data_IF_028944866824
#
_entry.id   IF_028944866824
#
_cell.length_a   1.000
_cell.length_b   1.000
_cell.length_c   1.000
_cell.angle_alpha   90.00
_cell.angle_beta   90.00
_cell.angle_gamma   90.00
#
_symmetry.space_group_name_H-M   'P 1'
#
loop_
_entity.id
_entity.type
_entity.pdbx_description
1 polymer ?
#
# COMPACT_ATOMS: atom_id res chain seq x y z
N UNK A 1 32.03 71.88 7.88
CA UNK A 1 32.03 73.08 6.44
C UNK A 1 32.00 71.84 5.30
N UNK A 2 31.12 71.87 4.39
CA UNK A 2 31.32 71.18 3.31
C UNK A 2 30.69 70.12 2.94
N UNK A 3 29.57 69.53 3.27
CA UNK A 3 28.62 68.24 2.36
C UNK A 3 28.74 68.62 0.98
N UNK A 4 29.20 67.56 0.10
CA UNK A 4 28.85 67.45 -0.59
C UNK A 4 28.45 66.09 -1.07
N UNK A 5 26.68 66.65 -1.61
CA UNK A 5 26.15 65.58 -2.15
C UNK A 5 26.41 64.93 -3.55
N UNK A 6 26.65 63.20 -3.75
CA UNK A 6 26.40 62.89 -4.83
C UNK A 6 25.04 62.46 -5.13
N UNK A 7 24.32 62.91 -6.17
CA UNK A 7 23.33 62.26 -7.20
C UNK A 7 23.84 61.00 -7.58
N UNK A 8 23.34 59.91 -7.13
CA UNK A 8 23.59 58.88 -7.90
C UNK A 8 22.34 58.45 -9.12
N UNK A 9 22.57 58.18 -9.96
CA UNK A 9 21.49 57.97 -11.04
C UNK A 9 21.01 56.84 -11.46
N UNK A 10 19.83 56.42 -10.51
CA UNK A 10 19.31 54.87 -10.23
C UNK A 10 18.77 54.28 -11.95
N UNK A 11 19.22 53.52 -12.59
CA UNK A 11 19.43 53.39 -14.35
C UNK A 11 18.01 52.27 -13.56
N UNK A 12 17.11 51.74 -14.08
CA UNK A 12 15.99 50.71 -13.49
C UNK A 12 16.01 50.11 -15.49
N UNK A 13 16.68 48.95 -15.15
CA UNK A 13 17.24 48.35 -16.19
C UNK A 13 15.89 47.20 -16.23
N UNK A 14 14.72 47.59 -16.78
CA UNK A 14 13.16 46.46 -17.10
C UNK A 14 14.07 45.43 -18.20
N UNK A 15 13.99 44.08 -17.08
CA UNK A 15 14.76 43.12 -17.60
C UNK A 15 13.54 42.85 -18.35
N UNK A 16 12.99 42.47 -19.90
CA UNK A 16 11.95 42.14 -20.11
C UNK A 16 12.32 40.34 -20.02
N UNK A 17 11.52 39.73 -19.41
CA UNK A 17 11.80 38.32 -18.71
C UNK A 17 10.21 37.95 -20.56
N UNK A 18 11.23 37.24 -21.17
CA UNK A 18 9.89 36.76 -21.92
C UNK A 18 9.06 35.75 -21.63
N UNK A 19 7.61 35.69 -22.07
CA UNK A 19 7.08 34.64 -21.34
C UNK A 19 7.57 32.97 -21.94
N UNK A 20 7.93 32.14 -20.82
CA UNK A 20 8.20 30.93 -20.63
C UNK A 20 6.92 30.38 -21.41
N UNK A 21 6.48 30.33 -22.33
CA UNK A 21 6.06 29.32 -23.23
C UNK A 21 5.51 28.06 -22.51
N UNK A 22 4.33 27.43 -21.77
CA UNK A 22 4.42 26.54 -21.32
C UNK A 22 4.75 25.65 -22.84
N UNK A 23 5.78 24.86 -22.55
CA UNK A 23 6.00 23.60 -23.32
C UNK A 23 5.46 22.70 -22.89
N UNK A 24 4.26 22.31 -23.50
CA UNK A 24 3.17 21.17 -23.05
C UNK A 24 4.15 19.84 -22.78
N UNK A 25 4.66 19.38 -22.09
CA UNK A 25 5.77 18.17 -21.93
C UNK A 25 5.26 17.04 -22.41
N UNK A 26 5.59 16.25 -23.46
CA UNK A 26 5.38 15.34 -24.32
C UNK A 26 5.15 14.37 -23.20
N UNK A 27 3.83 13.50 -23.75
CA UNK A 27 2.81 12.61 -22.62
C UNK A 27 4.11 11.42 -22.11
N UNK A 28 3.99 11.08 -20.83
CA UNK A 28 4.94 10.27 -20.77
C UNK A 28 4.21 8.61 -21.30
N UNK A 29 4.99 8.02 -21.66
CA UNK A 29 4.96 6.61 -22.55
C UNK A 29 5.12 5.69 -21.79
N UNK A 30 4.16 4.96 -21.11
CA UNK A 30 4.33 4.06 -20.00
C UNK A 30 3.16 2.45 -20.30
N UNK A 31 4.62 1.64 -20.27
CA UNK A 31 4.02 0.07 -20.77
C UNK A 31 3.66 -0.47 -19.28
N UNK A 32 3.39 -1.34 -18.90
CA UNK A 32 2.73 -2.35 -17.49
C UNK A 32 3.96 -1.92 -16.32
N UNK A 33 4.93 -2.75 -17.34
CA UNK A 33 6.08 -3.25 -16.39
C UNK A 33 6.67 -1.76 -16.18
N UNK A 34 6.51 -0.98 -16.67
CA UNK A 34 7.10 0.56 -16.36
C UNK A 34 6.39 1.38 -15.35
N UNK A 35 4.59 0.83 -15.32
CA UNK A 35 3.69 1.37 -14.24
C UNK A 35 3.95 0.40 -13.18
N UNK A 36 4.38 -0.82 -12.91
CA UNK A 36 4.49 -1.44 -12.02
C UNK A 36 5.78 -1.14 -11.23
N UNK A 37 6.74 -1.09 -11.74
CA UNK A 37 8.21 -0.55 -11.36
C UNK A 37 8.46 1.25 -10.41
N UNK A 38 7.86 1.78 -11.15
CA UNK A 38 7.42 2.92 -10.75
C UNK A 38 6.27 3.26 -9.79
N UNK A 39 4.88 2.47 -9.66
CA UNK A 39 4.24 2.45 -8.12
C UNK A 39 5.07 1.67 -6.97
N UNK A 40 6.01 0.43 -7.13
CA UNK A 40 7.03 0.16 -6.69
C UNK A 40 7.85 1.05 -5.70
N UNK A 41 8.26 1.77 -6.55
CA UNK A 41 9.53 3.22 -5.98
C UNK A 41 8.40 4.45 -5.31
N UNK A 42 7.47 4.71 -5.33
CA UNK A 42 6.84 6.02 -5.07
C UNK A 42 6.05 6.23 -4.51
N UNK A 43 4.84 4.61 -4.96
CA UNK A 43 3.86 4.81 -4.10
C UNK A 43 3.75 4.96 -2.47
N UNK A 44 2.62 5.63 -1.99
CA UNK A 44 2.92 5.85 -0.87
C UNK A 44 2.33 5.21 -0.03
N UNK A 45 1.51 4.11 0.17
CA UNK A 45 1.57 2.63 0.58
C UNK A 45 2.71 1.71 0.59
N UNK A 46 3.62 1.66 0.05
CA UNK A 46 5.01 1.18 0.03
C UNK A 46 5.87 1.49 0.61
N UNK A 47 6.20 2.99 0.69
CA UNK A 47 6.80 4.01 1.55
C UNK A 47 6.83 3.72 2.81
N UNK A 48 4.78 3.57 3.20
CA UNK A 48 4.35 3.44 4.83
C UNK A 48 5.15 2.51 4.76
N UNK A 49 4.57 1.13 4.22
CA UNK A 49 5.20 -0.25 4.73
C UNK A 49 6.96 -0.20 5.04
N UNK A 50 7.47 0.38 4.49
CA UNK A 50 9.21 0.43 4.32
C UNK A 50 9.19 1.15 5.89
N UNK A 51 8.84 2.21 6.04
CA UNK A 51 8.83 3.29 6.84
C UNK A 51 8.45 2.69 8.32
N UNK A 52 7.54 1.24 8.46
CA UNK A 52 6.69 0.55 9.79
C UNK A 52 7.98 -0.32 9.57
N UNK A 53 8.50 -1.07 8.91
CA UNK A 53 9.92 -1.60 8.61
C UNK A 53 11.11 -0.87 9.50
N UNK A 54 11.55 -0.09 9.13
CA UNK A 54 12.30 1.03 9.78
C UNK A 54 12.00 1.24 11.26
N UNK A 55 10.81 1.92 11.36
CA UNK A 55 10.21 1.50 12.96
C UNK A 55 10.33 0.19 13.97
N UNK A 56 9.49 -0.47 13.20
CA UNK A 56 9.82 -2.11 13.72
C UNK A 56 11.63 -2.48 14.16
N UNK A 57 12.45 -1.89 13.06
CA UNK A 57 13.87 -1.96 13.47
C UNK A 57 14.50 -1.64 14.52
N UNK A 58 14.03 0.15 14.86
CA UNK A 58 13.98 0.70 15.79
C UNK A 58 13.87 0.35 17.26
N UNK A 59 12.32 -0.36 17.34
CA UNK A 59 11.95 -1.26 18.51
C UNK A 59 13.26 -2.38 18.67
N UNK A 60 13.27 -2.92 17.74
CA UNK A 60 14.11 -3.70 18.07
C UNK A 60 15.93 -3.28 18.79
N UNK A 61 16.05 -2.18 17.80
CA UNK A 61 17.50 -1.62 18.80
C UNK A 61 16.96 -1.22 20.52
N UNK A 62 15.79 -0.47 20.47
CA UNK A 62 15.15 0.07 22.10
C UNK A 62 15.36 -1.04 22.93
N UNK A 63 14.82 -2.28 22.07
CA UNK A 63 14.69 -3.66 22.99
C UNK A 63 16.25 -4.38 23.58
N UNK A 64 17.25 -3.52 22.34
CA UNK A 64 18.34 -4.14 22.58
C UNK A 64 19.09 -3.61 23.51
N UNK A 65 18.82 -2.04 23.71
CA UNK A 65 19.67 -1.06 24.29
C UNK A 65 18.92 -1.61 26.06
N UNK A 66 17.85 -2.18 26.61
CA UNK A 66 17.66 -2.13 27.37
C UNK A 66 18.50 -3.34 28.43
N UNK A 67 19.45 -3.89 27.42
CA UNK A 67 20.32 -5.26 27.73
C UNK A 67 21.49 -4.53 28.12
N UNK A 68 21.85 -3.56 27.77
CA UNK A 68 23.43 -2.65 27.94
C UNK A 68 23.40 -1.98 29.04
N UNK A 69 24.02 -1.31 29.46
CA UNK A 69 24.69 0.01 30.73
C UNK A 69 24.20 0.84 30.02
N UNK A 70 23.19 1.72 30.60
CA UNK A 70 22.62 2.85 30.64
C UNK A 70 23.71 4.15 31.89
N UNK A 71 23.54 4.74 31.22
CA UNK A 71 24.26 6.00 32.26
C UNK A 71 23.67 7.46 31.56
N UNK A 72 23.57 8.43 32.85
CA UNK A 72 22.72 9.36 32.47
C UNK A 72 23.58 10.44 33.29
N UNK A 73 23.32 11.89 33.46
CA UNK A 73 24.01 12.70 34.09
C UNK A 73 22.69 13.11 34.85
N UNK A 74 22.77 13.66 36.38
CA UNK A 74 21.66 13.77 37.11
C UNK A 74 22.50 15.12 38.09
N UNK A 75 21.82 15.94 37.68
CA UNK A 75 21.98 17.27 38.82
C UNK A 75 20.58 17.80 39.48
N UNK A 76 20.54 17.61 40.71
CA UNK A 76 19.38 17.79 41.47
C UNK A 76 19.70 19.01 42.68
N UNK A 77 18.75 19.59 42.69
CA UNK A 77 18.84 20.58 44.29
C UNK A 77 17.45 20.34 44.98
N UNK A 78 17.08 19.43 46.01
CA UNK A 78 16.22 19.36 47.07
C UNK A 78 16.31 20.15 48.08
N UNK A 79 15.17 21.05 48.40
CA UNK A 79 14.68 21.09 50.02
C UNK A 79 14.24 20.44 50.69
N UNK A 80 14.17 20.00 51.79
CA UNK A 80 13.79 19.14 52.72
C UNK A 80 13.81 19.64 53.96
N UNK A 81 12.80 19.07 54.65
CA UNK A 81 12.85 19.17 56.06
C UNK A 81 12.24 17.59 56.98
N UNK A 82 13.22 17.25 57.74
CA UNK A 82 13.00 15.61 58.32
C UNK A 82 12.14 16.29 59.53
N UNK A 83 11.15 15.04 59.69
CA UNK A 83 10.57 15.34 61.12
C UNK A 83 11.02 14.30 61.79
N UNK A 84 12.05 14.55 62.88
CA UNK A 84 12.75 13.32 63.53
C UNK A 84 11.89 12.30 64.76
N UNK A 85 10.76 13.08 64.83
CA UNK A 85 10.29 12.12 65.88
C UNK A 85 9.52 10.89 65.06
N UNK A 86 9.06 11.43 63.51
CA UNK A 86 8.23 10.40 62.82
C UNK A 86 9.89 9.56 62.00
N UNK A 87 10.92 9.81 62.47
CA UNK A 87 11.74 8.95 61.69
C UNK A 87 12.08 7.72 63.31
N UNK A 88 12.34 8.06 64.29
CA UNK A 88 12.62 7.71 64.96
C UNK A 88 11.68 7.10 66.44
N UNK A 89 10.38 7.39 65.82
CA UNK A 89 8.77 6.89 66.71
C UNK A 89 9.05 7.51 68.03
N UNK A 90 9.41 8.16 68.40
CA UNK A 90 9.36 9.03 69.74
C UNK A 90 10.50 10.49 69.67
N UNK A 91 10.08 11.08 70.47
CA UNK A 91 10.86 12.22 70.81
C UNK A 91 12.35 12.16 71.11
N UNK A 92 13.52 12.92 70.98
CA UNK A 92 14.68 12.27 71.52
C UNK A 92 14.85 13.56 72.63
N UNK A 93 15.64 13.30 73.74
CA UNK A 93 16.00 14.31 74.82
C UNK A 93 16.82 15.31 73.64
N UNK A 94 17.20 16.08 73.83
CA UNK A 94 18.52 16.89 73.23
C UNK A 94 18.38 17.53 71.75
N UNK A 95 17.44 16.49 70.91
CA UNK A 95 17.26 16.96 69.72
C UNK A 95 16.14 17.69 69.51
N UNK A 96 16.11 18.54 68.49
CA UNK A 96 15.02 18.85 68.03
C UNK A 96 13.30 18.69 67.52
N UNK A 97 12.65 18.25 66.75
CA UNK A 97 11.62 17.62 66.55
C UNK A 97 11.95 17.36 64.92
N UNK A 98 12.19 18.49 64.62
CA UNK A 98 12.30 18.53 62.63
C UNK A 98 14.20 19.22 62.92
N UNK A 99 14.72 18.56 61.88
CA UNK A 99 15.75 19.30 60.91
C UNK A 99 15.56 19.77 59.53
N UNK A 100 15.50 21.39 59.55
CA UNK A 100 15.81 21.90 58.91
C UNK A 100 14.39 23.21 58.48
N UNK A 101 14.07 23.83 57.03
CA UNK A 101 14.81 22.95 55.87
C UNK A 101 16.15 23.37 55.74
N UNK A 102 16.62 22.05 55.28
CA UNK A 102 18.03 21.98 54.22
C UNK A 102 17.69 22.03 52.95
N UNK A 103 19.09 22.17 51.91
CA UNK A 103 19.03 21.72 50.72
C UNK A 103 19.86 20.59 50.85
N UNK A 104 19.21 19.76 49.55
CA UNK A 104 20.71 18.60 49.26
C UNK A 104 20.78 18.61 47.88
N UNK A 105 22.21 18.99 47.64
CA UNK A 105 22.55 19.56 46.32
C UNK A 105 23.45 17.93 45.64
N UNK A 106 23.04 17.09 44.69
CA UNK A 106 23.41 16.35 43.73
C UNK A 106 23.70 16.49 42.41
N UNK A 107 24.92 15.99 42.04
CA UNK A 107 25.43 16.32 40.64
C UNK A 107 26.25 15.10 40.53
N UNK A 108 26.23 14.70 39.36
CA UNK A 108 26.93 13.47 38.68
C UNK A 108 26.57 12.20 37.64
N UNK A 109 27.07 11.49 37.40
CA UNK A 109 26.52 10.55 36.14
C UNK A 109 25.99 9.35 37.47
N UNK A 110 25.01 8.58 36.80
CA UNK A 110 24.26 7.77 37.43
C UNK A 110 24.04 6.84 36.53
N UNK A 111 24.54 5.65 36.96
CA UNK A 111 24.27 4.17 35.71
C UNK A 111 23.45 2.85 36.48
N UNK A 112 23.17 2.87 35.21
CA UNK A 112 22.60 1.01 35.66
C UNK A 112 22.71 0.10 34.75
N UNK A 113 23.15 -0.98 35.29
CA UNK A 113 23.19 -2.25 33.99
C UNK A 113 22.13 -3.71 34.75
N UNK A 114 21.53 -4.48 33.62
CA UNK A 114 20.95 -5.53 34.02
C UNK A 114 21.66 -6.53 33.80
N UNK A 115 22.40 -7.57 34.75
CA UNK A 115 23.39 -8.16 34.78
C UNK A 115 23.20 -9.59 33.88
N UNK A 116 22.00 -9.82 34.80
CA UNK A 116 20.97 -10.55 34.36
C UNK A 116 19.55 -10.52 34.26
N UNK A 117 19.28 -10.60 33.34
CA UNK A 117 17.52 -10.33 32.91
C UNK A 117 16.98 -11.19 31.89
N UNK A 118 16.92 -12.33 32.12
CA UNK A 118 15.73 -12.99 30.93
C UNK A 118 14.66 -12.38 30.38
N UNK A 119 13.92 -12.17 31.06
CA UNK A 119 12.79 -11.00 30.80
C UNK A 119 13.42 -10.19 29.48
N UNK A 120 14.30 -9.09 29.63
CA UNK A 120 14.91 -8.04 28.81
C UNK A 120 15.41 -9.19 27.41
N UNK A 121 15.94 -9.84 27.76
CA UNK A 121 16.14 -10.89 27.00
C UNK A 121 15.61 -11.10 25.73
N UNK A 122 14.02 -11.92 26.36
CA UNK A 122 13.21 -11.77 25.40
C UNK A 122 12.65 -11.26 24.62
N UNK A 123 12.07 -9.75 25.30
CA UNK A 123 11.85 -8.86 24.68
C UNK A 123 12.39 -8.58 23.54
N UNK A 124 13.96 -8.07 23.30
CA UNK A 124 15.18 -8.94 22.33
C UNK A 124 14.69 -9.67 21.15
N UNK A 125 14.50 -11.09 21.73
CA UNK A 125 14.17 -11.35 20.85
C UNK A 125 12.73 -11.66 19.88
N UNK A 126 11.57 -11.46 21.20
CA UNK A 126 10.35 -10.70 20.20
C UNK A 126 10.35 -9.93 19.46
N UNK A 127 10.99 -8.37 20.03
CA UNK A 127 11.79 -7.26 18.92
C UNK A 127 11.85 -8.13 17.59
N UNK A 128 12.74 -8.54 17.57
CA UNK A 128 13.81 -9.56 16.77
C UNK A 128 12.63 -10.24 15.62
N UNK A 129 11.66 -11.00 16.11
CA UNK A 129 10.59 -11.50 15.31
C UNK A 129 9.50 -10.56 14.60
N UNK A 130 9.17 -9.87 15.36
CA UNK A 130 7.98 -8.45 14.64
C UNK A 130 9.25 -7.32 13.87
N UNK A 131 10.37 -7.45 13.94
CA UNK A 131 10.93 -6.98 12.89
C UNK A 131 11.28 -7.44 11.24
N UNK A 132 11.14 -8.86 11.53
CA UNK A 132 11.29 -9.58 10.52
C UNK A 132 9.80 -10.35 9.79
N UNK A 133 8.93 -10.16 10.64
CA UNK A 133 7.15 -9.95 10.23
C UNK A 133 6.72 -8.88 9.37
N UNK A 134 7.28 -7.56 9.70
CA UNK A 134 7.54 -6.14 9.10
C UNK A 134 8.11 -6.38 7.71
N UNK A 135 9.04 -7.06 7.61
CA UNK A 135 9.81 -7.28 6.86
C UNK A 135 8.85 -7.94 5.35
N UNK A 136 8.21 -9.23 5.84
CA UNK A 136 7.02 -10.08 4.93
C UNK A 136 5.72 -8.81 4.79
N UNK A 137 5.26 -7.74 5.81
CA UNK A 137 4.42 -7.38 5.27
C UNK A 137 5.02 -6.17 4.43
N UNK A 138 6.93 -5.89 3.74
CA UNK A 138 6.76 -4.81 3.25
C UNK A 138 6.66 -5.50 1.37
N UNK A 139 6.42 -6.95 1.68
CA UNK A 139 6.95 -7.80 0.15
C UNK A 139 5.28 -7.91 0.11
N UNK A 140 4.27 -8.08 1.15
CA UNK A 140 2.89 -7.86 0.85
C UNK A 140 2.20 -7.16 0.23
N UNK A 141 2.74 -5.76 0.36
CA UNK A 141 2.14 -4.10 0.34
C UNK A 141 2.88 -4.21 -1.19
N UNK A 142 4.15 -4.50 -1.38
CA UNK A 142 4.38 -4.92 -3.10
C UNK A 142 3.63 -5.32 -3.76
N UNK A 143 3.24 -7.07 -3.18
CA UNK A 143 2.15 -7.72 -4.17
C UNK A 143 0.74 -6.73 -4.38
N UNK A 144 0.40 -6.46 -3.31
CA UNK A 144 -1.58 -5.19 -3.47
C UNK A 144 -0.72 -4.59 -4.32
N UNK A 145 -0.04 -3.73 -4.19
CA UNK A 145 -0.08 -2.35 -5.33
C UNK A 145 0.35 -2.93 -6.30
N UNK A 146 1.05 -3.88 -6.97
CA UNK A 146 1.97 -4.21 -7.98
C UNK A 146 -0.03 -5.39 -8.50
N UNK A 147 -0.41 -6.11 -7.89
CA UNK A 147 -1.80 -6.00 -8.73
C UNK A 147 -2.91 -5.05 -8.61
N UNK A 148 -2.92 -3.91 -7.99
CA UNK A 148 -3.91 -2.90 -7.97
C UNK A 148 -2.99 -1.77 -9.08
N UNK A 149 -2.08 -1.67 -9.76
CA UNK A 149 -1.40 -1.00 -10.69
C UNK A 149 -1.65 -1.55 -12.31
N UNK A 150 -1.61 -3.51 -12.20
CA UNK A 150 -2.28 -4.32 -13.02
C UNK A 150 -3.36 -4.21 -13.32
N UNK A 151 -4.42 -4.10 -12.52
CA UNK A 151 -5.78 -3.92 -12.80
C UNK A 151 -6.08 -2.62 -13.22
N UNK A 152 -5.58 -1.33 -12.40
CA UNK A 152 -6.01 -0.05 -13.04
C UNK A 152 -5.40 -0.17 -14.54
N UNK A 153 -4.04 -0.56 -14.92
CA UNK A 153 -3.85 -0.24 -16.34
C UNK A 153 -4.57 -1.00 -17.50
N UNK A 154 -4.69 -2.18 -16.93
CA UNK A 154 -5.51 -2.95 -17.87
C UNK A 154 -7.42 -2.47 -17.99
N UNK A 155 -7.48 -1.98 -16.86
CA UNK A 155 -8.80 -1.27 -17.10
C UNK A 155 -8.83 0.14 -17.90
N UNK A 156 -7.67 1.01 -17.77
CA UNK A 156 -7.28 1.80 -18.46
C UNK A 156 -7.15 1.14 -20.21
N UNK A 157 -6.44 0.45 -20.50
CA UNK A 157 -6.30 -0.49 -21.80
C UNK A 157 -8.02 -0.65 -22.10
N UNK A 158 -8.66 -1.53 -21.59
CA UNK A 158 -9.94 -1.53 -22.08
C UNK A 158 -10.53 -0.61 -22.39
N UNK A 159 -10.70 0.75 -21.61
CA UNK A 159 -11.03 1.69 -21.77
C UNK A 159 -11.00 2.31 -23.04
N UNK A 160 -9.36 2.37 -23.47
CA UNK A 160 -8.90 2.84 -24.66
C UNK A 160 -9.54 2.13 -25.80
N UNK A 161 -9.40 0.70 -25.86
CA UNK A 161 -9.48 -0.01 -26.69
C UNK A 161 -11.57 0.04 -27.28
N UNK A 162 -12.18 0.31 -25.76
CA UNK A 162 -13.85 0.95 -25.81
C UNK A 162 -14.08 2.40 -26.71
N UNK A 163 -13.04 3.43 -26.25
CA UNK A 163 -13.11 4.41 -27.12
C UNK A 163 -12.71 4.40 -28.97
N UNK A 164 -11.84 3.67 -29.30
CA UNK A 164 -11.24 2.71 -30.44
C UNK A 164 -12.56 2.40 -31.27
N UNK A 165 -13.78 1.14 -30.07
CA UNK A 165 -14.59 0.14 -31.06
C UNK A 165 -15.68 1.36 -31.20
N UNK A 166 -16.21 2.45 -30.25
CA UNK A 166 -17.41 3.24 -30.59
C UNK A 166 -16.86 4.63 -31.60
N UNK A 167 -15.45 4.79 -31.22
CA UNK A 167 -15.18 5.81 -32.92
C UNK A 167 -15.56 5.19 -34.36
N UNK A 168 -14.78 3.93 -34.47
CA UNK A 168 -15.53 2.92 -35.38
C UNK A 168 -16.89 2.87 -35.66
N UNK A 169 -17.44 2.85 -34.49
CA UNK A 169 -18.83 2.90 -34.81
C UNK A 169 -19.78 4.02 -34.92
N UNK A 170 -19.02 5.38 -34.77
CA UNK A 170 -19.58 6.51 -35.50
C UNK A 170 -19.11 6.97 -36.96
N UNK A 171 -18.25 6.00 -36.90
CA UNK A 171 -17.66 6.23 -38.79
C UNK A 171 -18.68 5.68 -39.36
N UNK A 172 -19.09 4.27 -39.09
CA UNK A 172 -20.00 3.45 -39.63
C UNK A 172 -21.46 4.37 -39.35
N UNK A 173 -22.05 4.78 -38.26
CA UNK A 173 -23.24 5.55 -38.43
C UNK A 173 -23.14 6.96 -39.54
N UNK A 174 -22.33 7.31 -39.53
CA UNK A 174 -21.82 8.67 -40.53
C UNK A 174 -22.42 8.23 -41.64
N UNK A 175 -21.32 7.16 -42.18
CA UNK A 175 -21.78 6.57 -43.45
C UNK A 175 -23.12 5.96 -43.64
N UNK A 176 -23.49 5.45 -43.05
CA UNK A 176 -25.42 5.31 -43.06
C UNK A 176 -26.20 6.13 -43.42
N UNK A 177 -26.04 7.51 -42.45
CA UNK A 177 -26.56 8.58 -42.70
C UNK A 177 -26.18 9.34 -43.83
N UNK A 178 -25.32 9.41 -44.22
CA UNK A 178 -24.70 10.34 -45.21
C UNK A 178 -25.39 9.29 -46.48
N UNK A 179 -25.43 8.11 -47.01
CA UNK A 179 -26.17 7.03 -47.73
C UNK A 179 -27.70 7.31 -47.64
N UNK A 180 -28.22 7.63 -46.94
CA UNK A 180 -29.60 7.30 -46.07
C UNK A 180 -29.86 9.07 -46.67
N UNK A 181 -29.36 9.92 -46.69
CA UNK A 181 -29.65 11.11 -46.53
C UNK A 181 -29.54 11.78 -48.43
N UNK A 182 -28.71 10.95 -49.12
CA UNK A 182 -28.34 11.28 -50.50
C UNK A 182 -29.50 10.23 -50.94
N UNK A 183 -29.99 8.67 -51.12
CA UNK A 183 -30.87 8.05 -51.35
C UNK A 183 -32.35 9.02 -51.06
N UNK A 184 -32.79 10.17 -49.95
CA UNK A 184 -33.63 10.43 -49.84
C UNK A 184 -33.45 12.42 -50.86
N UNK A 185 -32.62 12.57 -51.08
CA UNK A 185 -31.94 13.76 -51.98
C UNK A 185 -32.66 13.45 -53.81
N UNK A 186 -32.54 12.53 -53.92
CA UNK A 186 -32.42 11.53 -55.56
C UNK A 186 -34.11 10.90 -55.33
N UNK A 187 -34.81 10.77 -54.53
CA UNK A 187 -36.30 10.50 -54.38
C UNK A 187 -36.10 9.36 -54.63
N UNK A 188 -35.04 8.26 -54.19
CA UNK A 188 -35.25 6.92 -54.11
C UNK A 188 -35.13 6.16 -52.86
N UNK A 189 -34.71 7.16 -51.37
CA UNK A 189 -35.11 6.45 -50.36
C UNK A 189 -36.16 7.74 -49.67
N UNK A 190 -36.87 6.75 -48.10
CA UNK A 190 -37.20 7.77 -47.62
C UNK A 190 -37.04 9.07 -46.43
N UNK A 191 -37.81 10.39 -46.07
CA UNK A 191 -37.15 10.62 -45.14
C UNK A 191 -37.32 10.48 -43.87
N UNK A 192 -37.95 9.31 -43.65
CA UNK A 192 -37.89 8.25 -42.10
C UNK A 192 -36.49 7.39 -41.95
N UNK A 193 -36.38 7.23 -43.14
CA UNK A 193 -34.65 5.79 -42.89
C UNK A 193 -33.56 7.34 -42.76
N UNK A 194 -33.39 8.51 -43.40
CA UNK A 194 -32.77 9.50 -43.01
C UNK A 194 -32.77 9.62 -41.62
N UNK A 195 -33.72 10.05 -40.98
CA UNK A 195 -34.14 10.73 -39.95
C UNK A 195 -33.73 9.68 -38.53
N UNK A 196 -33.72 8.39 -39.30
CA UNK A 196 -33.54 7.39 -37.95
C UNK A 196 -31.55 7.18 -37.74
N UNK A 197 -30.84 7.26 -39.23
CA UNK A 197 -29.87 6.97 -39.22
C UNK A 197 -29.02 8.54 -38.77
N UNK A 198 -29.58 9.51 -38.82
CA UNK A 198 -29.28 10.48 -37.94
C UNK A 198 -29.27 10.47 -36.17
N UNK A 199 -30.54 9.96 -35.87
CA UNK A 199 -30.58 9.42 -34.45
C UNK A 199 -29.79 8.81 -33.90
N UNK A 200 -29.35 7.80 -35.11
CA UNK A 200 -28.40 6.79 -34.55
C UNK A 200 -27.02 7.53 -34.61
N UNK A 201 -26.90 8.40 -35.69
CA UNK A 201 -25.46 9.17 -35.47
C UNK A 201 -24.98 10.00 -34.51
N UNK A 202 -26.39 10.47 -33.75
CA UNK A 202 -25.99 11.43 -32.51
C UNK A 202 -25.85 10.22 -31.36
N UNK A 203 -26.59 9.32 -31.16
CA UNK A 203 -26.13 8.19 -30.06
C UNK A 203 -24.96 7.85 -30.29
N UNK A 204 -24.35 7.09 -30.96
CA UNK A 204 -23.07 7.41 -31.00
C UNK A 204 -21.64 8.25 -30.97
N UNK A 205 -22.31 9.53 -31.41
CA UNK A 205 -21.56 10.49 -30.54
C UNK A 205 -21.33 10.88 -29.65
N UNK A 206 -22.81 10.93 -28.86
CA UNK A 206 -22.80 10.24 -26.94
C UNK A 206 -21.86 9.55 -26.38
N UNK A 207 -21.85 8.25 -26.51
CA UNK A 207 -21.23 7.27 -26.44
C UNK A 207 -20.23 7.30 -26.28
N UNK A 208 -19.40 8.19 -28.02
CA UNK A 208 -17.61 8.41 -27.36
C UNK A 208 -17.64 9.65 -26.97
N UNK A 209 -18.18 10.33 -26.17
CA UNK A 209 -18.09 11.43 -25.36
C UNK A 209 -17.71 10.67 -24.32
N UNK A 210 -18.73 9.58 -24.05
CA UNK A 210 -18.60 9.04 -22.54
C UNK A 210 -17.45 8.04 -22.28
N UNK A 211 -17.26 7.38 -23.43
CA UNK A 211 -16.17 6.72 -23.61
C UNK A 211 -15.05 7.21 -23.13
N UNK A 212 -14.81 8.89 -24.02
CA UNK A 212 -13.26 9.26 -23.85
C UNK A 212 -13.30 9.66 -22.54
N UNK A 213 -14.59 10.10 -21.70
CA UNK A 213 -14.66 10.25 -20.76
C UNK A 213 -13.91 9.56 -19.53
N UNK A 214 -14.56 7.96 -19.62
CA UNK A 214 -14.52 7.08 -19.39
C UNK A 214 -12.61 6.73 -18.93
N UNK A 215 -11.91 6.75 -20.48
CA UNK A 215 -10.61 6.51 -20.32
C UNK A 215 -9.68 7.50 -19.68
N UNK A 216 -10.46 8.74 -20.05
CA UNK A 216 -9.53 9.65 -19.18
C UNK A 216 -9.70 9.46 -17.32
N UNK A 217 -10.95 9.16 -17.07
CA UNK A 217 -10.86 9.34 -15.54
C UNK A 217 -10.03 8.00 -15.25
N UNK A 218 -9.81 6.84 -15.95
CA UNK A 218 -9.13 5.50 -15.81
C UNK A 218 -7.63 6.07 -15.54
N UNK A 219 -7.10 6.73 -16.61
CA UNK A 219 -6.23 7.06 -16.48
C UNK A 219 -5.52 7.88 -15.10
N UNK A 220 -6.47 9.06 -14.79
CA UNK A 220 -6.28 9.72 -13.29
C UNK A 220 -6.24 8.72 -12.07
N UNK A 221 -6.94 7.77 -12.20
CA UNK A 221 -6.67 7.03 -11.17
C UNK A 221 -5.20 5.81 -11.24
N UNK A 222 -4.76 5.83 -12.64
CA UNK A 222 -3.18 5.43 -12.61
C UNK A 222 -2.49 6.34 -12.05
N UNK A 223 -2.54 7.55 -12.58
CA UNK A 223 -1.74 8.53 -12.22
C UNK A 223 -1.63 8.74 -10.77
N UNK A 224 -3.05 8.17 -10.22
CA UNK A 224 -2.55 8.62 -8.35
C UNK A 224 -1.70 7.33 -7.93
N UNK A 225 -2.30 5.85 -8.22
CA UNK A 225 -2.02 4.94 -7.64
C UNK A 225 0.06 4.83 -7.99
N UNK A 226 0.33 5.45 -8.99
CA UNK A 226 1.43 5.71 -9.64
C UNK A 226 2.54 6.90 -8.79
N UNK A 227 1.48 7.76 -7.94
CA UNK A 227 1.88 9.10 -6.84
C UNK A 227 2.24 10.21 -8.41
N UNK A 228 2.35 10.47 -9.58
CA UNK A 228 2.13 10.95 -10.47
C UNK A 228 1.16 12.43 -10.64
N UNK A 229 1.53 13.45 -11.04
CA UNK A 229 0.97 14.79 -11.41
C UNK A 229 -0.38 13.85 -11.99
N UNK A 230 -1.99 14.25 -11.94
CA UNK A 230 -2.99 14.17 -12.12
C UNK A 230 -2.77 15.08 -13.93
N UNK A 231 -1.96 16.46 -14.31
CA UNK A 231 -1.91 17.02 -15.17
C UNK A 231 -0.87 16.43 -16.02
N UNK A 232 -0.09 15.43 -15.88
CA UNK A 232 0.92 14.96 -16.83
C UNK A 232 -0.06 14.26 -17.89
N UNK A 233 0.46 14.15 -18.93
CA UNK A 233 -0.50 13.68 -20.01
C UNK A 233 0.55 12.19 -20.16
N UNK A 234 -0.08 10.89 -20.10
CA UNK A 234 0.15 9.59 -19.70
C UNK A 234 -0.76 8.83 -20.92
N UNK A 235 0.16 8.30 -21.85
CA UNK A 235 -0.07 7.65 -22.75
C UNK A 235 0.33 6.25 -22.46
N UNK A 236 -0.92 4.81 -22.44
CA UNK A 236 -0.44 3.51 -22.47
C UNK A 236 0.34 2.98 -24.26
N UNK A 237 1.28 2.42 -23.93
CA UNK A 237 1.92 1.88 -25.12
C UNK A 237 1.27 0.22 -24.88
N UNK A 238 0.95 -0.27 -24.47
CA UNK A 238 0.15 -1.71 -24.15
C UNK A 238 -0.78 -1.94 -25.32
N UNK A 239 -0.80 -2.74 -25.82
CA UNK A 239 -2.37 -3.19 -26.19
C UNK A 239 -3.12 -4.54 -25.32
N UNK A 240 -4.64 -4.87 -25.11
CA UNK A 240 -4.81 -5.90 -24.78
C UNK A 240 -4.68 -7.10 -25.57
N UNK A 241 -4.18 -7.67 -25.30
CA UNK A 241 -3.94 -9.15 -26.31
C UNK A 241 -3.81 -10.77 -25.68
N UNK A 242 -3.87 -11.70 -26.32
CA UNK A 242 -3.94 -13.02 -25.65
C UNK A 242 -3.22 -13.79 -25.84
N UNK A 243 -2.46 -14.34 -25.32
CA UNK A 243 -1.31 -15.12 -25.50
C UNK A 243 -1.65 -16.25 -24.47
N UNK A 244 -1.47 -17.63 -25.40
CA UNK A 244 -1.30 -18.91 -24.35
C UNK A 244 -0.68 -18.35 -22.95
N UNK A 245 -1.20 -19.58 -21.82
CA UNK A 245 -0.67 -19.32 -20.88
C UNK A 245 -0.04 -20.96 -20.26
N UNK A 246 0.87 -21.61 -19.60
CA UNK A 246 0.86 -23.13 -19.15
C UNK A 246 -0.12 -23.65 -18.24
N UNK A 247 -0.59 -24.24 -18.37
CA UNK A 247 -1.40 -25.26 -17.28
C UNK A 247 -0.74 -25.30 -16.15
N UNK A 248 -1.72 -24.64 -15.35
CA UNK A 248 -1.48 -24.72 -13.60
C UNK A 248 -2.14 -26.20 -12.90
N UNK A 249 -1.16 -27.24 -12.13
CA UNK A 249 -1.67 -27.94 -11.45
C UNK A 249 -1.97 -27.35 -10.33
N UNK A 250 -3.43 -27.36 -9.93
CA UNK A 250 -4.21 -26.84 -9.03
C UNK A 250 -3.43 -27.52 -7.52
N UNK A 251 -3.45 -28.52 -7.01
CA UNK A 251 -2.46 -28.75 -6.28
C UNK A 251 -1.37 -28.31 -5.78
N UNK A 252 -0.39 -28.56 -7.05
CA UNK A 252 0.81 -27.56 -6.93
C UNK A 252 0.83 -26.57 -6.96
N UNK A 253 0.20 -25.57 -7.31
CA UNK A 253 -0.49 -24.03 -7.33
C UNK A 253 -0.12 -23.55 -5.67
N UNK A 254 -1.27 -24.74 -5.34
CA UNK A 254 -2.13 -24.49 -3.44
C UNK A 254 -0.48 -24.52 -2.48
N UNK A 255 0.35 -25.40 -2.97
CA UNK A 255 1.19 -25.58 -2.27
C UNK A 255 2.21 -24.37 -2.12
N UNK A 256 2.94 -24.12 -3.72
CA UNK A 256 3.33 -22.92 -3.61
C UNK A 256 2.74 -21.96 -2.95
N UNK A 257 1.75 -21.63 -2.89
CA UNK A 257 0.92 -20.04 -2.39
C UNK A 257 1.36 -20.44 -0.95
N UNK A 258 0.89 -21.43 -0.40
CA UNK A 258 1.48 -21.45 1.07
C UNK A 258 2.57 -21.63 1.52
N UNK A 259 4.00 -22.01 0.85
CA UNK A 259 5.11 -21.80 0.94
C UNK A 259 5.56 -20.26 0.06
N UNK A 260 4.97 -19.47 -0.12
CA UNK A 260 5.85 -18.33 -1.11
C UNK A 260 4.82 -17.28 -0.45
N UNK A 261 3.86 -17.18 -0.06
CA UNK A 261 2.64 -15.56 0.29
C UNK A 261 3.77 -15.03 1.12
N UNK A 262 3.66 -13.34 1.29
CA UNK A 262 4.49 -12.96 1.87
C UNK A 262 3.73 -13.06 3.79
N UNK A 263 2.17 -13.01 3.32
CA UNK A 263 1.65 -13.05 4.25
C UNK A 263 1.59 -14.15 5.43
N UNK A 264 1.48 -15.59 4.70
CA UNK A 264 1.93 -16.93 5.89
C UNK A 264 3.36 -16.50 6.30
N UNK A 265 4.28 -15.91 5.41
CA UNK A 265 5.95 -15.64 6.07
C UNK A 265 5.53 -14.82 7.17
N UNK A 266 5.08 -13.71 7.11
CA UNK A 266 4.72 -13.04 8.39
C UNK A 266 3.67 -13.73 9.43
N UNK A 267 3.11 -14.33 9.23
CA UNK A 267 2.25 -15.07 10.28
C UNK A 267 3.14 -16.41 11.23
N UNK A 268 4.11 -16.83 10.81
CA UNK A 268 4.90 -17.48 10.72
C UNK A 268 5.74 -16.80 12.07
N UNK A 269 6.35 -15.75 11.33
CA UNK A 269 7.57 -15.14 12.35
C UNK A 269 6.78 -14.01 13.61
N UNK A 270 5.03 -14.09 13.82
CA UNK A 270 4.40 -13.34 14.77
C UNK A 270 3.90 -14.87 15.05
N UNK A 271 4.15 -16.04 14.85
CA UNK A 271 3.69 -17.21 15.68
C UNK A 271 4.46 -17.32 16.92
N UNK A 272 6.02 -17.44 16.49
CA UNK A 272 7.34 -17.41 16.46
C UNK A 272 7.61 -16.27 17.83
N UNK A 273 7.28 -14.97 17.62
CA UNK A 273 6.74 -14.21 18.17
C UNK A 273 6.01 -14.15 19.67
N UNK A 274 4.79 -14.66 19.38
CA UNK A 274 4.03 -15.30 20.50
C UNK A 274 4.19 -16.43 21.56
N UNK A 275 5.48 -17.11 20.32
CA UNK A 275 5.77 -18.36 21.70
C UNK A 275 6.84 -17.68 22.71
N UNK A 276 7.47 -17.27 22.34
CA UNK A 276 8.94 -16.02 22.83
C UNK A 276 7.97 -15.28 24.22
N UNK A 277 6.57 -14.89 23.79
CA UNK A 277 5.75 -13.84 24.59
C UNK A 277 5.22 -14.56 25.53
N UNK A 278 4.69 -15.93 25.48
CA UNK A 278 4.62 -17.19 26.71
C UNK A 278 5.71 -17.42 27.11
N UNK A 279 7.06 -17.48 26.81
CA UNK A 279 8.28 -17.87 27.15
C UNK A 279 8.18 -16.86 28.50
N UNK A 280 8.38 -15.49 27.92
CA UNK A 280 8.49 -14.19 28.76
C UNK A 280 7.64 -14.59 29.60
N UNK A 281 6.34 -14.77 29.97
CA UNK A 281 5.54 -14.83 30.58
C UNK A 281 5.98 -15.56 31.97
N UNK A 282 6.27 -16.89 31.42
CA UNK A 282 6.55 -17.75 32.35
C UNK A 282 8.13 -17.35 33.08
N UNK A 283 9.14 -16.69 32.31
CA UNK A 283 10.22 -16.47 32.86
C UNK A 283 10.71 -15.33 33.64
N UNK A 284 9.25 -14.84 34.46
CA UNK A 284 9.07 -13.65 35.22
C UNK A 284 8.77 -14.13 36.32
N UNK A 285 9.05 -15.45 37.22
CA UNK A 285 9.23 -16.42 38.11
C UNK A 285 10.78 -16.15 38.39
N UNK A 286 11.59 -16.10 37.30
CA UNK A 286 13.25 -15.84 37.70
C UNK A 286 13.64 -14.99 38.28
N UNK A 287 14.83 -15.09 38.97
CA UNK A 287 15.82 -14.12 39.85
C UNK A 287 15.96 -13.47 38.27
N UNK A 288 15.80 -11.77 38.37
CA UNK A 288 17.11 -11.21 37.80
C UNK A 288 17.95 -10.00 38.98
N UNK A 289 18.73 -9.38 38.36
CA UNK A 289 20.05 -9.51 38.81
C UNK A 289 20.53 -8.11 37.96
N UNK A 290 20.35 -7.14 38.87
CA UNK A 290 20.78 -5.40 38.54
C UNK A 290 21.68 -4.72 39.06
N UNK A 291 22.73 -4.23 38.04
CA UNK A 291 23.94 -3.39 38.75
C UNK A 291 23.02 -1.70 38.95
N UNK A 292 23.09 -1.30 40.28
CA UNK A 292 23.12 0.53 39.65
C UNK A 292 24.41 1.08 40.32
N UNK A 293 25.10 2.24 40.16
CA UNK A 293 25.99 3.09 40.54
C UNK A 293 25.80 4.51 40.48
N UNK A 294 26.31 5.38 41.60
CA UNK A 294 25.73 6.77 41.00
C UNK A 294 27.63 7.16 41.24
N UNK A 295 28.27 8.30 40.98
CA UNK A 295 29.70 8.62 41.39
C UNK A 295 29.60 10.24 40.97
N UNK A 296 29.70 11.18 42.24
CA UNK A 296 29.43 12.61 41.82
C UNK A 296 29.35 13.58 43.14
N UNK A 297 29.04 14.69 43.17
CA UNK A 297 29.22 15.39 44.31
C UNK A 297 27.71 15.37 45.29
N UNK A 298 27.70 15.61 46.51
CA UNK A 298 27.07 15.45 47.30
C UNK A 298 27.09 16.59 48.39
N UNK A 299 25.98 17.48 48.79
CA UNK A 299 26.65 18.18 49.72
C UNK A 299 24.96 19.26 50.43
N UNK A 300 24.98 19.88 51.01
CA UNK A 300 23.77 20.93 51.41
C UNK A 300 23.66 21.90 50.54
N UNK A 301 24.67 22.48 49.58
CA UNK A 301 24.70 23.15 48.07
C UNK A 301 25.46 23.04 47.26
N UNK A 302 26.18 23.85 46.64
CA UNK A 302 27.01 23.43 45.61
C UNK A 302 27.81 23.75 46.22
N UNK A 303 28.53 24.57 47.21
CA UNK A 303 29.93 24.68 47.64
C UNK A 303 30.57 23.82 48.75
N UNK A 304 29.35 23.85 49.17
CA UNK A 304 29.62 22.53 50.54
C UNK A 304 29.37 20.51 50.05
N UNK A 305 29.00 20.59 48.27
CA UNK A 305 29.97 19.56 47.96
C UNK A 305 30.58 18.68 47.71
N UNK A 306 30.79 17.42 48.54
CA UNK A 306 32.06 16.47 48.72
C UNK A 306 31.63 15.10 47.15
N UNK A 307 33.09 14.78 47.00
CA UNK A 307 32.84 13.40 45.91
C UNK A 307 32.02 12.81 47.05
N UNK A 308 31.22 11.54 45.85
CA UNK A 308 30.12 10.70 46.86
C UNK A 308 30.17 9.66 45.93
N UNK A 309 29.84 8.60 46.11
CA UNK A 309 29.34 7.21 45.22
C UNK A 309 28.68 6.16 46.38
N UNK A 310 28.06 5.73 45.62
CA UNK A 310 27.31 4.11 45.77
C UNK A 310 27.21 3.20 44.59
N UNK A 311 27.39 2.07 45.11
CA UNK A 311 27.18 0.55 44.17
C UNK A 311 26.89 0.26 44.82
N UNK A 312 25.11 -0.24 44.07
CA UNK A 312 24.62 -1.25 44.62
C UNK A 312 24.06 -2.09 43.89
N UNK A 313 24.32 -4.17 43.74
CA UNK A 313 23.77 -4.96 43.11
C UNK A 313 22.90 -5.77 43.26
N UNK A 314 21.94 -5.55 42.83
CA UNK A 314 19.91 -6.03 43.79
C UNK A 314 19.54 -7.18 42.85
N UNK A 315 19.58 -8.38 43.80
CA UNK A 315 18.70 -9.92 43.24
C UNK A 315 17.49 -9.47 43.72
N UNK A 316 16.77 -9.37 42.42
CA UNK A 316 14.83 -9.45 42.51
C UNK A 316 14.35 -10.85 42.33
N UNK A 317 13.89 -11.23 43.27
CA UNK A 317 13.33 -12.67 43.29
C UNK A 317 11.28 -12.73 43.74
N UNK A 318 10.86 -12.57 42.79
CA UNK A 318 9.67 -12.77 42.98
C UNK A 318 9.10 -13.92 43.64
N UNK A 319 8.58 -13.98 44.89
CA UNK A 319 8.35 -14.85 45.82
C UNK A 319 7.11 -14.68 46.05
N UNK A 320 5.61 -13.92 46.11
CA UNK A 320 4.35 -13.85 45.88
C UNK A 320 4.01 -12.71 44.59
N UNK A 321 3.36 -13.30 43.89
CA UNK A 321 2.94 -12.14 42.51
C UNK A 321 1.33 -12.35 42.30
N UNK A 322 0.72 -13.01 43.66
CA UNK A 322 -1.09 -12.88 44.31
C UNK A 322 -1.64 -13.03 42.31
N UNK A 323 -1.15 -14.51 42.13
CA UNK A 323 -1.77 -14.62 40.61
C UNK A 323 -1.47 -13.71 39.31
N UNK A 324 -0.20 -12.86 39.12
CA UNK A 324 0.23 -11.79 38.02
C UNK A 324 0.53 -12.65 37.57
N UNK A 325 1.72 -13.52 37.46
CA UNK A 325 2.47 -14.24 36.41
C UNK A 325 1.52 -15.37 35.82
N UNK A 326 0.22 -16.39 36.38
CA UNK A 326 -0.74 -16.81 36.25
C UNK A 326 -1.63 -16.33 35.32
N UNK A 327 -1.76 -15.16 35.46
CA UNK A 327 -2.88 -14.67 34.22
C UNK A 327 -2.28 -14.28 33.34
N UNK A 328 -0.75 -13.77 33.48
CA UNK A 328 0.31 -13.03 32.15
C UNK A 328 0.45 -14.49 30.79
N UNK A 329 0.64 -15.52 31.59
CA UNK A 329 0.87 -17.16 30.70
C UNK A 329 -0.56 -17.57 30.22
N UNK A 330 -1.49 -17.29 30.71
CA UNK A 330 -2.68 -17.71 30.17
C UNK A 330 -2.92 -16.84 29.10
N UNK A 331 -3.00 -15.61 29.53
CA UNK A 331 -3.31 -14.28 28.52
C UNK A 331 -2.65 -14.37 27.24
N UNK A 332 -0.95 -15.07 27.28
CA UNK A 332 -0.18 -15.46 26.09
C UNK A 332 -0.15 -16.86 25.46
N UNK A 333 -1.03 -17.54 26.03
CA UNK A 333 -1.27 -19.03 25.71
C UNK A 333 -2.94 -19.03 24.96
N UNK A 334 -3.62 -16.85 24.97
CA UNK A 334 -4.64 -17.29 24.38
C UNK A 334 -4.33 -16.28 22.98
N UNK A 335 -3.14 -15.50 23.26
CA UNK A 335 -3.01 -14.95 22.19
C UNK A 335 -2.04 -16.08 20.97
N UNK A 336 -1.52 -16.90 21.11
CA UNK A 336 -1.22 -17.82 20.74
C UNK A 336 -1.86 -18.69 20.15
N UNK A 337 -3.30 -19.08 20.59
CA UNK A 337 -4.42 -19.97 20.11
C UNK A 337 -5.39 -18.91 18.82
N UNK A 338 -4.71 -17.28 19.16
CA UNK A 338 -5.52 -16.70 17.80
C UNK A 338 -4.86 -16.59 17.00
N UNK A 339 -3.38 -16.77 16.73
CA UNK A 339 -2.63 -17.17 15.94
C UNK A 339 -2.68 -18.35 15.18
N UNK A 340 -2.73 -19.23 15.66
CA UNK A 340 -3.27 -20.19 15.49
C UNK A 340 -5.01 -20.50 14.42
N UNK A 341 -5.59 -19.78 15.16
CA UNK A 341 -6.86 -19.48 14.28
C UNK A 341 -6.59 -18.63 12.97
N UNK A 342 -5.92 -17.54 13.38
CA UNK A 342 -5.73 -16.76 12.21
C UNK A 342 -4.93 -17.47 11.29
N UNK A 343 -4.26 -18.08 11.09
CA UNK A 343 -3.26 -19.12 10.37
C UNK A 343 -4.51 -20.01 9.57
N UNK A 344 -5.06 -20.74 10.05
CA UNK A 344 -6.36 -21.37 9.63
C UNK A 344 -6.88 -21.00 8.53
N UNK A 345 -7.70 -19.48 9.22
CA UNK A 345 -8.56 -19.14 8.00
C UNK A 345 -7.43 -18.28 7.29
N UNK A 346 -6.37 -17.72 7.13
CA UNK A 346 -5.10 -17.63 6.26
C UNK A 346 -5.14 -18.53 4.84
N UNK A 347 -5.00 -19.54 5.72
CA UNK A 347 -4.93 -20.69 4.58
C UNK A 347 -5.91 -21.25 3.86
N UNK A 348 -7.10 -20.88 4.31
CA UNK A 348 -8.63 -21.36 3.73
C UNK A 348 -8.63 -20.21 2.69
N UNK A 349 -8.77 -18.87 2.89
CA UNK A 349 -8.66 -17.59 2.30
C UNK A 349 -8.08 -18.02 0.95
N UNK A 350 -6.42 -17.99 0.97
CA UNK A 350 -5.55 -18.52 0.13
C UNK A 350 -6.03 -19.34 -0.85
N UNK A 351 -6.71 -20.89 -0.02
CA UNK A 351 -7.24 -21.79 -1.05
C UNK A 351 -8.45 -21.54 -1.78
N UNK A 352 -9.27 -20.66 -1.25
CA UNK A 352 -9.98 -20.01 -1.69
C UNK A 352 -9.63 -19.10 -3.13
N UNK A 353 -8.90 -18.06 -2.99
CA UNK A 353 -8.14 -17.38 -4.01
C UNK A 353 -7.78 -18.02 -5.10
N UNK A 354 -6.94 -18.80 -4.63
CA UNK A 354 -6.47 -19.93 -5.70
C UNK A 354 -7.12 -20.80 -6.16
N UNK A 355 -7.86 -21.43 -5.70
CA UNK A 355 -8.75 -22.05 -6.73
C UNK A 355 -9.87 -21.00 -7.38
N UNK A 356 -10.66 -19.84 -7.27
CA UNK A 356 -11.51 -19.11 -7.61
C UNK A 356 -10.19 -18.19 -9.10
N UNK A 357 -9.29 -18.45 -8.61
CA UNK A 357 -8.21 -17.76 -10.25
C UNK A 357 -8.02 -18.43 -10.70
N UNK A 358 -8.00 -20.03 -10.16
CA UNK A 358 -7.98 -21.22 -11.47
C UNK A 358 -8.77 -21.16 -12.68
N UNK A 359 -10.42 -21.19 -11.95
CA UNK A 359 -11.67 -21.39 -12.61
C UNK A 359 -11.75 -20.28 -13.21
N UNK A 360 -11.65 -19.00 -12.96
CA UNK A 360 -11.52 -17.97 -13.73
C UNK A 360 -10.28 -17.42 -14.73
N UNK A 361 -10.04 -18.11 -14.67
CA UNK A 361 -9.04 -18.70 -15.85
C UNK A 361 -9.21 -19.40 -16.53
N UNK A 362 -9.82 -19.99 -16.63
CA UNK A 362 -10.25 -21.08 -17.61
C UNK A 362 -11.20 -20.95 -18.07
N UNK A 363 -12.74 -20.26 -17.42
CA UNK A 363 -13.45 -19.89 -18.19
C UNK A 363 -12.92 -18.65 -19.03
N UNK A 364 -12.32 -17.66 -18.46
CA UNK A 364 -11.79 -16.43 -19.49
C UNK A 364 -11.06 -16.76 -20.44
N UNK A 365 -10.38 -18.08 -20.63
CA UNK A 365 -9.04 -18.12 -21.72
C UNK A 365 -10.73 -18.90 -22.96
N UNK A 366 -11.75 -19.40 -22.61
CA UNK A 366 -12.97 -20.04 -23.12
C UNK A 366 -13.60 -18.74 -23.81
N UNK A 367 -13.64 -17.90 -23.15
CA UNK A 367 -14.92 -16.61 -23.31
C UNK A 367 -13.85 -16.17 -24.47
N UNK A 368 -12.70 -15.81 -24.40
CA UNK A 368 -11.68 -15.33 -25.55
C UNK A 368 -12.05 -15.98 -27.10
N UNK A 369 -11.77 -17.28 -26.73
CA UNK A 369 -12.35 -17.71 -28.34
C UNK A 369 -13.81 -17.66 -29.00
N UNK A 370 -14.62 -17.66 -27.95
CA UNK A 370 -15.96 -16.95 -28.21
C UNK A 370 -16.35 -15.90 -28.53
N UNK A 371 -15.73 -15.08 -28.15
CA UNK A 371 -16.17 -13.41 -28.18
C UNK A 371 -14.84 -13.27 -29.70
N UNK A 372 -14.23 -13.49 -29.80
CA UNK A 372 -13.65 -13.78 -31.22
C UNK A 372 -14.34 -13.80 -32.19
N UNK A 373 -14.76 -15.20 -32.23
CA UNK A 373 -15.96 -15.63 -32.92
C UNK A 373 -17.15 -14.67 -34.05
N UNK A 374 -17.66 -14.32 -32.18
CA UNK A 374 -18.76 -13.31 -32.33
C UNK A 374 -18.66 -12.25 -32.70
N UNK A 375 -17.19 -11.80 -32.71
CA UNK A 375 -16.97 -10.50 -33.41
C UNK A 375 -16.70 -11.06 -35.41
N UNK A 376 -15.98 -12.01 -35.44
CA UNK A 376 -16.35 -12.32 -37.16
C UNK A 376 -17.39 -12.47 -37.83
N UNK A 377 -18.27 -13.31 -36.85
CA UNK A 377 -20.02 -13.55 -37.32
C UNK A 377 -21.02 -12.00 -37.37
N UNK A 378 -20.59 -11.21 -36.55
CA UNK A 378 -21.38 -9.83 -36.45
C UNK A 378 -20.63 -8.82 -37.71
N UNK A 379 -19.25 -8.86 -37.85
CA UNK A 379 -18.78 -8.43 -39.02
C UNK A 379 -19.10 -8.74 -40.35
N UNK A 380 -19.45 -9.85 -40.75
CA UNK A 380 -19.93 -10.56 -41.85
C UNK A 380 -21.55 -10.01 -41.55
N UNK A 381 -22.49 -10.17 -40.56
CA UNK A 381 -24.05 -9.48 -40.98
C UNK A 381 -24.06 -8.25 -41.45
N UNK A 382 -22.99 -7.81 -40.37
CA UNK A 382 -23.34 -5.64 -40.88
C UNK A 382 -22.62 -5.60 -43.04
N UNK A 383 -22.08 -6.80 -42.88
CA UNK A 383 -21.46 -6.45 -44.25
C UNK A 383 -22.85 -7.29 -45.62
N UNK A 384 -23.06 -8.00 -45.02
CA UNK A 384 -24.65 -8.39 -45.52
C UNK A 384 -25.91 -7.81 -45.81
N UNK A 385 -26.07 -7.31 -44.24
CA UNK A 385 -26.98 -5.98 -44.01
C UNK A 385 -26.85 -4.79 -44.87
N UNK A 386 -25.39 -4.40 -45.21
CA UNK A 386 -25.25 -3.31 -46.22
C UNK A 386 -25.21 -3.75 -47.63
N UNK A 387 -25.28 -4.79 -48.52
CA UNK A 387 -25.12 -4.92 -49.65
C UNK A 387 -26.79 -5.39 -49.79
N UNK A 388 -27.90 -5.61 -49.08
CA UNK A 388 -29.01 -5.51 -48.99
C UNK A 388 -29.72 -4.21 -48.79
N UNK A 389 -29.69 -3.45 -48.33
CA UNK A 389 -29.85 -1.99 -48.09
C UNK A 389 -29.32 -1.39 -49.29
N UNK A 390 -27.95 -1.53 -50.06
CA UNK A 390 -27.80 -0.68 -51.06
C UNK A 390 -28.30 -1.59 -52.38
N UNK A 391 -28.65 -2.90 -52.82
CA UNK A 391 -29.68 -3.24 -53.56
C UNK A 391 -31.00 -3.13 -53.83
N UNK A 392 -31.74 -2.49 -52.37
CA UNK A 392 -32.59 -1.76 -52.50
C UNK A 392 -33.64 -3.00 -51.77
N UNK A 393 -33.67 -3.94 -51.46
CA UNK A 393 -34.30 -5.07 -51.03
C UNK A 393 -34.36 -5.36 -49.28
N UNK A 394 -33.70 -4.90 -49.06
CA UNK A 394 -33.75 -4.47 -47.03
C UNK A 394 -34.19 -2.88 -47.24
N UNK A 395 -34.41 -2.62 -45.92
CA UNK A 395 -34.55 -1.16 -44.95
C UNK A 395 -33.71 -0.71 -44.17
N UNK A 396 -33.42 0.21 -43.43
CA UNK A 396 -32.00 0.58 -43.01
C UNK A 396 -32.10 -0.16 -41.47
N UNK A 397 -33.32 -0.37 -41.00
CA UNK A 397 -33.48 -1.12 -39.71
C UNK A 397 -32.86 -2.53 -39.95
N UNK A 398 -32.29 -3.04 -40.62
CA UNK A 398 -31.72 -4.14 -40.71
C UNK A 398 -30.43 -4.03 -40.55
N UNK A 399 -29.56 -3.07 -41.34
CA UNK A 399 -28.08 -2.53 -41.09
C UNK A 399 -27.96 -1.61 -39.58
N UNK A 400 -29.12 -1.22 -38.94
CA UNK A 400 -28.43 -1.00 -37.15
C UNK A 400 -28.67 -1.58 -36.73
N UNK A 401 -29.52 -3.12 -36.47
CA UNK A 401 -29.56 -4.09 -36.04
C UNK A 401 -28.51 -4.75 -36.06
N UNK A 402 -27.92 -4.88 -37.12
CA UNK A 402 -26.59 -5.63 -37.48
C UNK A 402 -25.09 -4.82 -36.55
N UNK A 403 -25.08 -3.30 -36.78
CA UNK A 403 -24.55 -2.43 -36.13
C UNK A 403 -24.27 -2.78 -34.53
N UNK A 404 -25.77 -2.79 -34.27
CA UNK A 404 -25.75 -3.35 -32.55
C UNK A 404 -25.04 -4.58 -32.13
N UNK A 405 -25.54 -5.33 -33.52
CA UNK A 405 -24.83 -6.98 -32.78
C UNK A 405 -23.25 -6.97 -33.14
N UNK A 406 -22.67 -6.54 -33.73
CA UNK A 406 -21.57 -5.79 -33.89
C UNK A 406 -21.06 -5.43 -32.37
N UNK A 407 -21.73 -3.82 -32.60
CA UNK A 407 -21.10 -3.17 -30.87
C UNK A 407 -20.78 -3.89 -29.86
N UNK A 408 -22.06 -5.04 -29.91
CA UNK A 408 -21.93 -5.92 -28.49
C UNK A 408 -21.15 -7.46 -28.54
N UNK A 409 -20.38 -7.69 -30.30
CA UNK A 409 -19.46 -8.26 -29.81
C UNK A 409 -18.30 -7.63 -29.64
N UNK A 410 -18.12 -6.77 -30.23
CA UNK A 410 -16.92 -6.00 -29.71
C UNK A 410 -16.62 -5.68 -28.10
N UNK A 411 -17.88 -5.34 -27.82
CA UNK A 411 -17.80 -5.11 -26.03
C UNK A 411 -17.74 -6.22 -25.80
N UNK A 412 -18.03 -7.51 -26.25
CA UNK A 412 -18.18 -8.87 -25.28
C UNK A 412 -16.12 -9.42 -25.63
N UNK A 413 -15.64 -8.83 -26.91
CA UNK A 413 -14.71 -9.46 -26.92
C UNK A 413 -13.81 -8.41 -26.40
N UNK A 414 -13.85 -7.32 -26.19
CA UNK A 414 -12.81 -6.43 -24.98
C UNK A 414 -12.93 -6.38 -23.52
N UNK A 415 -14.25 -6.90 -22.59
CA UNK A 415 -14.26 -7.76 -21.86
C UNK A 415 -13.55 -9.22 -21.73
N UNK A 416 -13.69 -9.98 -22.56
CA UNK A 416 -12.87 -11.08 -22.08
C UNK A 416 -11.39 -11.00 -22.32
N UNK A 417 -11.18 -10.04 -23.18
CA UNK A 417 -9.52 -10.14 -22.98
C UNK A 417 -8.75 -9.17 -21.93
N UNK A 418 -9.97 -8.25 -21.76
CA UNK A 418 -9.50 -8.07 -19.98
C UNK A 418 -9.47 -9.06 -19.02
N UNK A 419 -10.61 -9.79 -18.60
CA UNK A 419 -11.03 -10.58 -17.54
C UNK A 419 -9.87 -11.72 -17.85
N UNK A 420 -9.39 -12.11 -19.45
CA UNK A 420 -8.37 -13.18 -19.20
C UNK A 420 -6.69 -12.29 -18.44
N UNK A 421 -6.61 -10.88 -18.82
CA UNK A 421 -5.36 -10.50 -18.47
C UNK A 421 -5.44 -10.35 -16.80
N UNK A 422 -6.89 -10.14 -16.63
CA UNK A 422 -6.77 -9.97 -14.86
C UNK A 422 -6.53 -11.41 -14.34
N UNK A 423 -7.56 -12.08 -14.42
CA UNK A 423 -7.32 -13.59 -13.99
C UNK A 423 -6.05 -14.10 -14.37
N UNK A 424 -5.16 -13.86 -14.94
CA UNK A 424 -4.10 -13.94 -14.90
C UNK A 424 -3.06 -12.92 -14.06
N UNK A 425 -3.18 -11.84 -13.66
CA UNK A 425 -2.47 -11.27 -12.59
C UNK A 425 -3.36 -11.76 -11.33
N UNK A 426 -4.64 -11.98 -11.12
CA UNK A 426 -4.95 -12.51 -9.86
C UNK A 426 -4.60 -13.90 -9.33
N UNK A 427 -4.25 -14.59 -10.11
CA UNK A 427 -3.77 -15.91 -10.12
C UNK A 427 -2.08 -15.49 -9.58
N UNK A 428 -1.49 -14.79 -10.59
CA UNK A 428 -0.40 -14.99 -9.74
C UNK A 428 0.16 -13.87 -8.85
N UNK A 429 -0.72 -12.92 -7.53
CA UNK A 429 -0.96 -13.08 -6.77
C UNK A 429 -1.36 -13.72 -5.63
N UNK A 430 -2.22 -14.55 -5.89
CA UNK A 430 -3.00 -15.76 -5.25
C UNK A 430 -1.83 -16.67 -5.17
N UNK A 431 -0.75 -16.50 -5.99
CA UNK A 431 0.50 -17.70 -5.51
C UNK A 431 1.51 -16.69 -5.04
N UNK A 432 1.40 -15.50 -4.94
CA UNK A 432 2.80 -14.64 -4.28
C UNK A 432 4.20 -14.84 -5.61
N UNK A 433 3.56 -14.44 -6.61
CA UNK A 433 4.19 -13.83 -7.75
C UNK A 433 4.35 -12.97 -8.76
N UNK A 434 3.34 -12.43 -8.49
CA UNK A 434 2.71 -10.98 -8.93
C UNK A 434 4.07 -10.19 -9.88
N UNK A 435 4.63 -9.93 -8.48
CA UNK A 435 5.58 -8.95 -8.94
C UNK A 435 7.18 -9.22 -9.92
N UNK A 436 7.00 -10.86 -9.97
CA UNK A 436 8.15 -11.57 -11.15
C UNK A 436 7.39 -11.59 -12.56
N UNK A 437 6.59 -11.50 -12.62
CA UNK A 437 5.40 -11.45 -13.74
C UNK A 437 5.11 -9.85 -13.95
N UNK A 438 5.44 -9.40 -13.31
CA UNK A 438 5.28 -7.79 -13.83
C UNK A 438 5.84 -6.20 -13.41
N UNK A 439 7.37 -6.80 -12.47
CA UNK A 439 8.10 -5.87 -12.03
C UNK A 439 9.08 -6.05 -12.51
N UNK A 440 9.48 -7.66 -12.58
CA UNK A 440 11.14 -7.93 -12.86
C UNK A 440 11.23 -8.40 -14.10
#
# INVERSE_FOLDING_TARGET
MGFRAHRGFLILILLLVPPLGAQANPPAQLTLKQAADLALKQNPDVQIAVLNLAESGQNKNLARAGLLPQADMRVSEQAQRLNLQALFGQPFPGLPQHIGPFGVFQAGPAFSFPIFDLTAYRRWQEASHEARASGHDVENAREEIVLLVVSQYLGSLQAAANVTAVQSQVQLAQALYDQASDLQKHGVGTGLDALRAHVELQNQQQRLIEAQTQYRTSVYGLSRLLNLDPNLPIELTDQLSFFQTPEFPGDTTLQQAYAQRPEMLALDEREREAELGRKLAREQRYPSLGFNGNWGYTGLGIESAIPTYTYTATIDVPLVTSGRIRAQVTKSDLELKKIEQTRDDLRNRIALEVKTSLAQLEAARHEVDVADEGVKLAEEEVSQARDRFAAGVANNIEVISAQDSLERAHDNQIAALYNYNQSRADLAHATGHIQDLYAK
#
